data_IF_767104256232
#
_entry.id   IF_767104256232
#
_cell.length_a   1.000
_cell.length_b   1.000
_cell.length_c   1.000
_cell.angle_alpha   90.00
_cell.angle_beta   90.00
_cell.angle_gamma   90.00
#
_symmetry.space_group_name_H-M   'P 1'
#
loop_
_entity.id
_entity.type
_entity.pdbx_description
1 polymer ?
#
# COMPACT_ATOMS: atom_id res chain seq x y z
N UNK A 1 -13.54 -9.22 -14.85
CA UNK A 1 -12.87 -9.18 -13.44
C UNK A 1 -11.83 -10.28 -13.12
N UNK A 2 -11.07 -10.95 -13.04
CA UNK A 2 -10.27 -12.13 -12.75
C UNK A 2 -10.40 -12.02 -10.99
N UNK A 3 -10.20 -13.03 -10.63
CA UNK A 3 -10.17 -13.62 -9.33
C UNK A 3 -9.50 -12.72 -8.28
N UNK A 4 -8.01 -12.62 -9.26
CA UNK A 4 -6.87 -11.84 -8.10
C UNK A 4 -7.35 -10.68 -7.95
N UNK A 5 -8.19 -9.84 -9.06
CA UNK A 5 -8.07 -8.27 -8.58
C UNK A 5 -9.28 -7.91 -8.03
N UNK A 6 -10.22 -8.75 -8.24
CA UNK A 6 -11.46 -8.78 -6.98
C UNK A 6 -10.71 -9.10 -5.54
N UNK A 7 -9.94 -9.89 -5.25
CA UNK A 7 -9.09 -10.23 -3.79
C UNK A 7 -8.33 -8.87 -3.28
N UNK A 8 -7.75 -7.99 -4.59
CA UNK A 8 -7.06 -6.91 -4.40
C UNK A 8 -8.02 -5.85 -3.87
N UNK A 9 -9.20 -5.55 -5.05
CA UNK A 9 -10.27 -4.91 -4.49
C UNK A 9 -10.81 -4.71 -2.93
N UNK A 10 -10.87 -6.14 -2.69
CA UNK A 10 -11.09 -6.87 -1.25
C UNK A 10 -10.53 -6.10 -0.23
N UNK A 11 -9.27 -6.46 -0.04
CA UNK A 11 -8.34 -5.94 0.37
C UNK A 11 -8.13 -4.69 0.46
N UNK A 12 -8.42 -3.73 0.11
CA UNK A 12 -8.38 -2.45 0.02
C UNK A 12 -9.58 -2.08 0.63
N UNK A 13 -10.12 -2.04 0.35
CA UNK A 13 -11.60 -1.91 0.83
C UNK A 13 -11.82 -2.43 2.60
N UNK A 14 -11.43 -3.51 2.79
CA UNK A 14 -11.23 -4.02 4.44
C UNK A 14 -10.19 -2.50 4.65
N UNK A 15 -9.08 -2.73 4.06
CA UNK A 15 -8.03 -1.71 4.63
C UNK A 15 -8.45 -0.06 4.95
N UNK A 16 -9.50 0.61 3.83
CA UNK A 16 -9.87 2.16 3.89
C UNK A 16 -10.68 1.93 5.32
N UNK A 17 -11.55 1.25 5.62
CA UNK A 17 -12.32 0.47 7.00
C UNK A 17 -12.32 0.72 7.97
N UNK A 18 -10.81 0.36 8.18
CA UNK A 18 -9.62 0.08 8.97
C UNK A 18 -8.72 1.13 9.31
N UNK A 19 -8.61 1.61 8.18
CA UNK A 19 -7.62 3.22 8.79
C UNK A 19 -8.76 4.39 8.77
N UNK A 20 -9.89 4.21 8.50
CA UNK A 20 -10.60 5.01 8.84
C UNK A 20 -11.09 5.25 10.47
N UNK A 21 -11.07 4.01 11.05
CA UNK A 21 -11.52 3.90 12.86
C UNK A 21 -9.74 4.39 13.33
N UNK A 22 -8.78 5.07 12.64
CA UNK A 22 -7.36 5.30 13.12
C UNK A 22 -7.10 6.72 12.68
N UNK A 23 -8.05 7.23 12.31
CA UNK A 23 -7.77 8.62 12.36
C UNK A 23 -8.02 9.52 13.77
N UNK A 24 -7.21 10.53 13.48
CA UNK A 24 -7.01 10.91 15.20
C UNK A 24 -7.39 12.75 14.86
N UNK A 25 -7.15 12.96 13.84
CA UNK A 25 -7.01 14.62 13.43
C UNK A 25 -8.16 14.24 12.05
N UNK A 26 -9.20 15.37 12.31
CA UNK A 26 -9.76 15.57 10.90
C UNK A 26 -9.18 16.36 9.78
N UNK A 27 -9.25 15.85 8.73
CA UNK A 27 -8.57 16.05 7.48
C UNK A 27 -9.09 15.86 6.48
N UNK A 28 -9.62 17.22 5.38
CA UNK A 28 -10.11 16.99 4.25
C UNK A 28 -9.39 16.24 3.34
N UNK A 29 -10.40 15.25 2.81
CA UNK A 29 -10.28 14.64 1.46
C UNK A 29 -9.55 13.64 2.35
N UNK A 30 -9.90 12.39 2.80
CA UNK A 30 -9.21 11.67 3.83
C UNK A 30 -8.76 10.33 2.56
N UNK A 31 -10.16 10.37 2.18
CA UNK A 31 -10.53 8.45 1.29
C UNK A 31 -9.22 8.87 0.21
N UNK A 32 -9.15 10.21 -0.37
CA UNK A 32 -8.31 10.44 -1.33
C UNK A 32 -6.88 10.25 -1.01
N UNK A 33 -6.84 10.69 0.45
CA UNK A 33 -5.06 10.67 0.55
C UNK A 33 -5.10 8.92 1.20
N UNK A 34 -5.79 8.26 1.57
CA UNK A 34 -5.73 6.81 1.77
C UNK A 34 -5.45 6.01 0.22
N UNK A 35 -6.02 6.46 -0.56
CA UNK A 35 -5.62 5.80 -1.73
C UNK A 35 -4.15 6.06 -2.76
N UNK A 36 -3.93 7.71 -2.08
CA UNK A 36 -2.66 8.58 -2.41
C UNK A 36 -1.60 7.31 -1.83
N UNK A 37 -1.67 7.14 -0.50
CA UNK A 37 -1.05 6.43 0.07
C UNK A 37 -0.70 5.18 0.18
N UNK A 38 -1.80 4.32 -0.49
CA UNK A 38 -2.03 2.65 -0.63
C UNK A 38 -1.04 2.76 -2.31
N UNK A 39 -1.51 4.18 -2.96
CA UNK A 39 -0.53 3.56 -4.63
C UNK A 39 0.71 3.89 -3.93
N UNK A 40 1.33 4.92 -3.16
CA UNK A 40 3.16 4.97 -2.81
C UNK A 40 2.84 3.58 -2.08
N UNK A 41 2.23 2.51 -1.09
CA UNK A 41 3.23 1.59 -1.05
C UNK A 41 3.20 0.36 -2.17
N UNK A 42 2.55 0.92 -3.55
CA UNK A 42 2.58 0.09 -4.39
C UNK A 42 3.76 0.03 -5.20
N UNK A 43 4.21 1.38 -5.30
CA UNK A 43 5.06 2.47 -6.35
C UNK A 43 6.43 1.38 -5.80
N UNK A 44 7.23 0.45 -7.27
CA UNK A 44 8.77 -0.39 -7.11
C UNK A 44 9.32 0.13 -8.69
N UNK A 45 10.68 0.34 -8.30
CA UNK A 45 11.46 -0.11 -9.35
C UNK A 45 12.26 -1.17 -9.59
N UNK A 46 12.40 -1.40 -10.34
CA UNK A 46 13.00 -3.05 -10.97
C UNK A 46 14.76 -2.60 -11.41
N UNK A 47 15.86 -3.20 -10.73
CA UNK A 47 16.87 -3.54 -11.33
C UNK A 47 17.43 -4.59 -11.23
N UNK A 48 18.14 -4.57 -12.15
CA UNK A 48 18.73 -6.06 -12.89
C UNK A 48 17.44 -7.62 -11.83
N UNK A 49 16.67 -7.49 -12.10
CA UNK A 49 15.68 -8.33 -11.71
C UNK A 49 15.49 -8.10 -10.18
N UNK A 50 15.65 -7.31 -9.28
CA UNK A 50 15.76 -6.84 -8.43
C UNK A 50 14.70 -5.80 -7.96
N UNK A 51 13.46 -6.07 -6.67
CA UNK A 51 12.44 -4.92 -7.00
C UNK A 51 12.35 -4.36 -5.69
N UNK A 52 12.60 -3.12 -5.48
CA UNK A 52 13.13 -2.00 -5.26
C UNK A 52 11.58 -1.29 -4.34
N UNK A 53 10.72 -1.79 -3.29
CA UNK A 53 9.80 -0.49 -2.99
C UNK A 53 10.08 1.12 -2.65
N UNK A 54 10.54 1.75 -3.79
CA UNK A 54 10.73 2.93 -3.41
C UNK A 54 9.59 3.62 -3.15
N UNK A 55 8.27 3.49 -3.36
CA UNK A 55 7.22 4.56 -2.77
C UNK A 55 6.93 4.58 -1.16
N UNK A 56 7.74 3.02 -0.62
CA UNK A 56 7.61 2.75 0.56
C UNK A 56 9.02 3.81 1.32
N UNK A 57 9.93 3.42 0.66
CA UNK A 57 11.22 4.61 1.42
C UNK A 57 11.02 6.05 1.51
N UNK A 58 10.34 6.49 0.16
CA UNK A 58 9.64 7.65 -0.27
C UNK A 58 8.80 7.83 1.21
N UNK A 59 7.95 7.20 1.28
CA UNK A 59 6.85 7.03 2.35
C UNK A 59 7.33 7.33 3.61
N UNK A 60 8.41 6.85 4.25
CA UNK A 60 8.80 6.62 5.63
C UNK A 60 9.73 8.04 5.99
N UNK A 61 10.39 9.10 4.77
CA UNK A 61 11.16 10.09 4.25
C UNK A 61 10.03 11.17 4.73
N UNK A 62 9.13 10.77 4.49
CA UNK A 62 8.17 12.30 4.59
C UNK A 62 6.86 12.13 6.15
N UNK A 63 6.99 10.61 6.62
CA UNK A 63 6.05 10.44 7.59
C UNK A 63 6.29 10.84 8.75
N UNK A 64 7.41 11.53 8.92
CA UNK A 64 7.41 12.36 10.29
C UNK A 64 6.47 13.68 10.51
N UNK A 65 6.26 14.11 9.08
CA UNK A 65 5.31 15.29 8.55
C UNK A 65 3.88 15.41 8.63
N UNK A 66 3.79 14.45 8.53
CA UNK A 66 1.82 13.71 8.26
C UNK A 66 1.16 13.52 9.12
N UNK A 67 -0.44 14.47 9.51
CA UNK A 67 -1.19 14.10 10.02
C UNK A 67 -1.49 12.65 9.73
N UNK A 68 -2.31 12.42 10.83
CA UNK A 68 -3.01 10.73 11.03
C UNK A 68 -1.92 10.04 10.55
N UNK A 69 -0.54 9.57 11.04
CA UNK A 69 0.39 8.89 10.44
C UNK A 69 -0.39 7.86 10.30
N UNK A 70 -0.58 7.19 11.37
CA UNK A 70 -0.98 5.71 11.70
C UNK A 70 -1.89 4.94 11.05
N UNK A 71 -2.92 5.93 10.33
CA UNK A 71 -3.92 5.62 9.03
C UNK A 71 -3.30 5.73 8.17
N UNK A 72 -2.12 6.60 7.53
CA UNK A 72 -1.80 6.74 6.39
C UNK A 72 -0.61 5.51 6.48
N UNK A 73 0.30 5.43 7.54
CA UNK A 73 1.25 4.19 7.27
C UNK A 73 0.67 2.93 7.29
N UNK A 74 -0.83 2.58 7.35
CA UNK A 74 -1.66 1.34 7.25
C UNK A 74 -1.70 0.97 5.98
N UNK A 75 -2.46 2.21 5.23
CA UNK A 75 -2.94 2.21 3.74
C UNK A 75 -1.18 2.19 2.87
N UNK A 76 0.01 2.94 3.38
CA UNK A 76 1.10 2.83 2.79
C UNK A 76 1.70 1.10 2.81
N UNK A 77 1.43 0.21 4.07
CA UNK A 77 2.01 -1.01 4.27
C UNK A 77 0.68 -1.69 3.71
N UNK A 78 -0.47 -1.73 3.40
CA UNK A 78 -1.06 -2.48 2.41
C UNK A 78 -0.93 -2.69 1.20
N UNK A 79 -0.42 -1.44 0.63
CA UNK A 79 0.03 -1.21 -1.15
C UNK A 79 1.38 -2.19 -1.31
N UNK A 80 2.44 -1.88 -0.43
CA UNK A 80 3.50 -2.68 -0.22
C UNK A 80 3.20 -4.25 0.10
N UNK A 81 2.47 -4.63 1.01
CA UNK A 81 1.91 -5.70 1.02
C UNK A 81 1.05 -6.49 -0.36
N UNK A 82 0.36 -5.92 -1.06
CA UNK A 82 -0.13 -6.13 -2.65
C UNK A 82 1.19 -6.23 -3.32
N UNK A 83 1.98 -5.48 -3.34
CA UNK A 83 3.21 -5.40 -4.11
C UNK A 83 4.12 -6.82 -3.76
N UNK A 84 4.66 -7.04 -2.51
CA UNK A 84 4.89 -7.82 -2.24
C UNK A 84 4.41 -9.46 -2.74
N UNK A 85 2.67 -9.63 -2.59
CA UNK A 85 2.29 -10.72 -3.22
C UNK A 85 2.30 -11.00 -4.44
N UNK A 86 2.02 -9.77 -5.28
CA UNK A 86 2.26 -10.18 -6.95
C UNK A 86 3.42 -10.23 -7.66
N UNK A 87 4.46 -9.99 -6.26
CA UNK A 87 5.81 -10.39 -7.04
C UNK A 87 6.51 -11.53 -6.46
N UNK A 88 5.99 -12.31 -5.27
CA UNK A 88 6.83 -13.20 -4.55
C UNK A 88 5.79 -14.66 -4.61
N UNK A 89 4.59 -14.37 -5.11
CA UNK A 89 3.93 -15.32 -5.59
C UNK A 89 4.11 -16.18 -6.47
N UNK A 90 4.06 -14.82 -7.91
CA UNK A 90 4.86 -15.70 -9.02
C UNK A 90 6.02 -16.19 -9.15
N UNK A 91 6.97 -15.35 -8.20
CA UNK A 91 8.36 -16.15 -8.28
C UNK A 91 8.59 -17.53 -7.52
N UNK A 92 7.63 -17.75 -6.65
CA UNK A 92 7.34 -19.00 -5.49
C UNK A 92 6.79 -19.71 -6.78
N UNK A 93 6.41 -19.57 -7.64
CA UNK A 93 4.87 -20.44 -8.10
C UNK A 93 6.30 -21.01 -9.38
N UNK A 94 6.91 -19.97 -10.21
CA UNK A 94 7.67 -20.29 -10.98
C UNK A 94 9.50 -21.35 -10.67
N UNK A 95 8.67 -21.31 -9.56
CA UNK A 95 11.11 -22.28 -8.75
C UNK A 95 9.62 -23.62 -8.47
N UNK A 96 8.73 -24.11 -8.83
CA UNK A 96 8.50 -25.91 -8.98
C UNK A 96 7.53 -26.33 -10.24
#
# INVERSE_FOLDING_TARGET
>A
MDIVTLIIIAIFLIGLMSANRKVEEEESYMAIKFFVFYIVGLLSFTVKGFIIPIGLIVFFLIRPKLKNKRAKTFMALLGFAVLLINTVVPAIVNLF
#
